data_IF_099765285119
#
_entry.id   IF_099765285119
#
_cell.length_a   1.000
_cell.length_b   1.000
_cell.length_c   1.000
_cell.angle_alpha   90.00
_cell.angle_beta   90.00
_cell.angle_gamma   90.00
#
_symmetry.space_group_name_H-M   'P 1'
#
loop_
_entity.id
_entity.type
_entity.pdbx_description
1 polymer ?
#
# COMPACT_ATOMS: atom_id res chain seq x y z
N UNK A 1 -8.62 -1.98 -1.96
CA UNK A 1 -7.76 -1.18 -2.43
C UNK A 1 -6.92 -0.73 -1.47
N UNK A 2 -6.40 -1.28 -0.09
CA UNK A 2 -5.11 -1.49 0.29
C UNK A 2 -3.83 -2.89 -0.05
N UNK A 3 -3.69 -3.02 -0.25
CA UNK A 3 -1.21 -2.90 -0.45
C UNK A 3 -0.86 -3.44 -1.33
N UNK A 4 -0.26 -3.20 -1.83
CA UNK A 4 0.66 -2.90 -2.84
C UNK A 4 1.75 -3.47 -2.81
N UNK A 5 2.65 -3.48 -1.54
CA UNK A 5 3.38 -3.45 -0.79
C UNK A 5 4.23 -4.87 -0.07
N UNK A 6 6.11 -4.84 -0.70
CA UNK A 6 6.14 -6.24 -0.23
C UNK A 6 6.19 -6.27 1.25
N UNK A 7 5.96 -8.04 1.44
CA UNK A 7 6.10 -8.43 2.76
C UNK A 7 4.47 -8.20 3.68
N UNK A 8 3.23 -8.02 3.11
CA UNK A 8 2.25 -7.98 3.69
C UNK A 8 1.26 -8.95 3.25
N UNK A 9 1.12 -9.59 4.09
CA UNK A 9 0.04 -10.63 3.79
C UNK A 9 -1.40 -10.13 4.22
N UNK A 10 -2.31 -10.29 3.44
CA UNK A 10 -3.52 -9.31 3.36
C UNK A 10 -4.96 -10.37 2.93
N UNK A 11 -5.96 -10.88 3.48
CA UNK A 11 -6.83 -11.60 2.88
C UNK A 11 -7.78 -11.26 2.15
N UNK A 12 -8.10 -11.31 0.84
CA UNK A 12 -8.64 -10.82 -0.78
C UNK A 12 -9.82 -11.35 -0.40
N UNK A 13 -11.29 -11.14 -0.82
CA UNK A 13 -12.41 -11.59 -1.03
C UNK A 13 -12.73 -10.95 -2.08
N UNK A 14 -12.66 -12.42 -3.31
CA UNK A 14 -12.66 -11.88 -4.68
C UNK A 14 -14.19 -12.34 -5.32
N UNK A 15 -15.18 -11.49 -5.75
CA UNK A 15 -16.08 -12.18 -6.37
C UNK A 15 -16.32 -12.33 -7.67
N UNK A 16 -15.75 -11.21 -8.58
CA UNK A 16 -15.67 -11.19 -9.80
C UNK A 16 -15.48 -12.55 -10.78
N UNK A 17 -16.04 -13.12 -11.54
CA UNK A 17 -15.47 -14.25 -12.32
C UNK A 17 -14.31 -14.46 -12.77
N UNK A 18 -14.30 -12.91 -13.64
CA UNK A 18 -12.69 -13.01 -14.69
C UNK A 18 -11.40 -13.08 -13.80
N UNK A 19 -11.71 -12.53 -12.52
CA UNK A 19 -10.72 -12.61 -11.32
C UNK A 19 -10.59 -13.80 -10.45
N UNK A 20 -11.50 -14.08 -10.15
CA UNK A 20 -11.51 -15.82 -10.14
C UNK A 20 -10.96 -16.97 -11.10
N UNK A 21 -11.00 -16.90 -12.09
CA UNK A 21 -10.35 -17.66 -13.52
C UNK A 21 -9.18 -17.52 -12.91
N UNK A 22 -8.65 -16.22 -13.52
CA UNK A 22 -7.45 -15.62 -13.14
C UNK A 22 -6.45 -16.28 -11.80
N UNK A 23 -7.14 -16.29 -10.93
CA UNK A 23 -6.68 -17.04 -9.45
C UNK A 23 -6.54 -18.62 -10.16
N UNK A 24 -7.41 -19.26 -10.15
CA UNK A 24 -7.40 -20.74 -10.55
C UNK A 24 -6.40 -20.64 -11.87
N UNK A 25 -6.28 -20.24 -12.81
CA UNK A 25 -4.91 -20.01 -13.57
C UNK A 25 -3.87 -20.51 -13.13
N UNK A 26 -3.51 -19.20 -12.11
CA UNK A 26 -2.28 -19.02 -11.40
C UNK A 26 -2.18 -20.41 -10.31
N UNK A 27 -2.91 -20.85 -10.06
CA UNK A 27 -2.70 -22.28 -9.01
C UNK A 27 -2.16 -23.03 -9.90
N UNK A 28 -2.55 -23.32 -10.99
CA UNK A 28 -1.95 -24.52 -11.82
C UNK A 28 -0.58 -23.90 -12.38
N UNK A 29 -0.38 -22.94 -12.65
CA UNK A 29 1.45 -22.37 -13.18
C UNK A 29 2.64 -21.92 -11.18
N UNK A 30 2.79 -21.25 -11.17
CA UNK A 30 3.52 -20.56 -10.46
C UNK A 30 3.08 -19.38 -9.34
N UNK A 31 1.74 -19.95 -8.91
CA UNK A 31 1.11 -19.14 -7.75
C UNK A 31 1.32 -17.51 -7.73
N UNK A 32 1.87 -17.05 -8.92
CA UNK A 32 1.92 -15.85 -9.16
C UNK A 32 1.00 -14.65 -9.83
N UNK A 33 0.08 -13.77 -9.24
CA UNK A 33 -0.34 -12.81 -9.75
C UNK A 33 0.15 -11.66 -10.08
N UNK A 34 -0.16 -10.74 -10.74
CA UNK A 34 -0.23 -9.24 -10.79
C UNK A 34 -0.98 -8.59 -10.33
N UNK A 35 -1.17 -8.32 -9.23
CA UNK A 35 -1.97 -7.51 -8.28
C UNK A 35 -1.91 -5.69 -9.50
N UNK A 36 -3.06 -5.38 -9.73
CA UNK A 36 -3.19 -3.92 -10.29
C UNK A 36 -4.05 -3.24 -9.87
N UNK A 37 -4.10 -1.98 -9.43
CA UNK A 37 -5.60 -1.55 -8.97
C UNK A 37 -6.26 -0.69 -10.37
N UNK A 38 -7.51 -0.52 -10.02
CA UNK A 38 -8.21 0.38 -11.45
C UNK A 38 -8.76 1.36 -10.43
N UNK A 39 -8.39 2.66 -11.57
CA UNK A 39 -8.07 4.19 -11.42
C UNK A 39 -9.25 4.74 -10.82
N UNK A 40 -10.75 3.86 -10.79
CA UNK A 40 -12.07 4.11 -10.07
C UNK A 40 -12.54 3.29 -9.75
N UNK A 41 -12.83 3.03 -8.41
CA UNK A 41 -13.38 2.17 -7.62
C UNK A 41 -14.48 1.57 -7.92
N UNK A 42 -15.61 2.46 -8.64
CA UNK A 42 -16.80 2.36 -9.30
C UNK A 42 -17.06 1.46 -10.27
N UNK A 43 -15.94 1.43 -11.18
CA UNK A 43 -15.55 0.62 -12.37
C UNK A 43 -16.03 -1.12 -12.24
N UNK A 44 -17.31 -1.20 -12.61
CA UNK A 44 -17.55 -3.04 -12.08
C UNK A 44 -16.65 -4.08 -12.88
N UNK A 45 -16.27 -3.72 -14.60
CA UNK A 45 -15.78 -4.30 -15.58
C UNK A 45 -14.74 -3.53 -16.34
N UNK A 46 -13.41 -3.35 -15.48
CA UNK A 46 -12.35 -2.68 -15.71
C UNK A 46 -12.17 -2.66 -17.01
N UNK A 47 -11.48 -1.98 -17.94
CA UNK A 47 -10.67 -2.22 -19.64
C UNK A 47 -9.26 -1.96 -19.26
N UNK A 48 -8.64 -2.50 -20.00
CA UNK A 48 -7.28 -2.52 -20.42
C UNK A 48 -6.81 -0.78 -19.98
N UNK A 49 -7.63 0.16 -20.11
CA UNK A 49 -7.02 2.04 -20.01
C UNK A 49 -7.63 2.25 -18.24
N UNK A 50 -8.63 1.76 -17.74
CA UNK A 50 -9.12 1.56 -16.32
C UNK A 50 -8.26 1.31 -15.45
N UNK A 51 -7.07 0.44 -15.95
CA UNK A 51 -6.18 0.06 -14.77
C UNK A 51 -4.79 0.96 -15.00
N UNK A 52 -4.18 0.89 -13.28
CA UNK A 52 -2.71 1.40 -13.96
C UNK A 52 -1.63 0.51 -14.02
N UNK A 53 -0.49 0.69 -14.45
CA UNK A 53 0.72 0.34 -15.21
C UNK A 53 1.59 -0.63 -14.79
N UNK A 54 1.60 0.24 -12.86
CA UNK A 54 2.42 -0.53 -11.99
C UNK A 54 1.95 -0.99 -10.87
N UNK A 55 2.07 -2.05 -10.83
CA UNK A 55 1.33 -3.14 -9.45
C UNK A 55 2.70 -3.47 -8.88
N UNK A 56 1.91 -4.94 -7.78
CA UNK A 56 2.76 -5.57 -7.44
C UNK A 56 2.44 -7.02 -7.90
N UNK A 57 3.76 -7.74 -8.47
CA UNK A 57 3.70 -9.56 -8.48
C UNK A 57 3.79 -9.94 -6.76
N UNK A 58 2.53 -10.92 -6.99
CA UNK A 58 1.93 -11.25 -5.28
C UNK A 58 2.20 -12.92 -5.67
N UNK A 59 2.53 -13.59 -4.74
CA UNK A 59 2.50 -15.23 -4.29
C UNK A 59 1.00 -15.44 -4.07
N UNK A 60 0.59 -16.41 -4.06
CA UNK A 60 -1.05 -17.10 -3.36
C UNK A 60 -0.53 -17.97 -2.52
N UNK A 61 -0.83 -17.52 -1.46
CA UNK A 61 -0.21 -18.45 0.03
C UNK A 61 -1.38 -19.05 0.14
N UNK A 62 -2.62 -18.68 0.05
CA UNK A 62 -3.99 -19.38 0.21
C UNK A 62 -5.17 -19.21 -0.32
N UNK A 63 -5.92 -20.22 -0.84
CA UNK A 63 -6.80 -19.68 -1.89
C UNK A 63 -8.39 -20.71 -1.19
N UNK A 64 -9.28 -19.88 -0.69
CA UNK A 64 -10.36 -20.82 -0.05
C UNK A 64 -11.71 -20.45 -0.92
N UNK A 65 -12.56 -21.20 -1.58
CA UNK A 65 -13.85 -20.91 -2.20
C UNK A 65 -15.03 -20.93 -0.88
N UNK A 66 -15.94 -20.17 -1.03
CA UNK A 66 -16.64 -20.19 -0.16
C UNK A 66 -17.96 -20.71 -0.78
N UNK A 67 -19.04 -21.04 0.52
CA UNK A 67 -20.46 -21.91 -0.11
C UNK A 67 -21.11 -20.55 -0.95
N UNK A 68 -21.13 -19.80 -0.87
CA UNK A 68 -21.69 -18.13 -1.54
C UNK A 68 -21.16 -17.62 -3.30
N UNK A 69 -20.37 -18.79 -3.79
CA UNK A 69 -19.57 -18.36 -5.14
C UNK A 69 -18.36 -17.45 -4.81
N UNK A 70 -17.74 -16.79 -3.68
CA UNK A 70 -16.49 -15.83 -4.11
C UNK A 70 -15.16 -16.63 -3.23
N UNK A 71 -14.50 -16.17 -3.26
CA UNK A 71 -13.45 -17.00 -3.53
C UNK A 71 -11.93 -15.86 -2.08
N UNK A 72 -11.74 -16.51 -1.02
CA UNK A 72 -11.15 -16.01 -0.15
C UNK A 72 -9.78 -16.42 -0.33
N UNK A 73 -8.80 -15.21 -0.79
CA UNK A 73 -7.05 -15.27 -1.15
C UNK A 73 -6.32 -14.36 -0.62
N UNK A 74 -5.42 -15.30 0.28
CA UNK A 74 -4.12 -14.41 1.06
C UNK A 74 -3.38 -14.99 0.09
N UNK A 75 -2.36 -13.14 0.25
CA UNK A 75 -1.57 -13.02 -1.29
C UNK A 75 -0.21 -12.89 -0.20
N UNK A 76 1.07 -12.72 -0.78
CA UNK A 76 1.80 -12.15 -0.08
C UNK A 76 2.81 -10.95 -1.42
N UNK A 77 3.03 -9.71 -1.14
CA UNK A 77 3.63 -8.95 -2.16
C UNK A 77 5.00 -9.09 -2.57
N UNK A 78 5.22 -9.71 -3.57
CA UNK A 78 6.95 -9.65 -3.78
C UNK A 78 7.50 -8.42 -4.06
N UNK A 79 7.19 -8.11 -5.68
CA UNK A 79 8.06 -7.02 -5.66
C UNK A 79 7.28 -6.29 -6.88
N UNK A 80 7.40 -4.99 -6.86
CA UNK A 80 6.48 -3.76 -7.92
C UNK A 80 7.34 -4.56 -9.12
N UNK A 81 6.30 -4.25 -10.30
CA UNK A 81 6.36 -4.44 -11.76
C UNK A 81 5.58 -3.44 -12.36
N UNK A 82 6.67 -3.39 -13.12
CA UNK A 82 5.72 -2.47 -14.34
C UNK A 82 4.92 -3.67 -15.51
N UNK A 83 3.60 -2.80 -15.87
CA UNK A 83 3.01 -4.16 -17.25
C UNK A 83 3.41 -3.05 -18.48
N UNK A 84 4.35 -4.47 -19.35
CA UNK A 84 4.98 -3.36 -20.83
C UNK A 84 3.29 -3.87 -21.74
N UNK A 85 3.07 -4.95 -21.62
CA UNK A 85 1.69 -5.12 -22.29
C UNK A 85 0.70 -6.17 -21.47
N UNK A 86 -0.75 -5.93 -21.90
CA UNK A 86 -1.97 -5.91 -21.28
C UNK A 86 -2.73 -6.59 -22.24
N UNK A 87 -2.97 -8.14 -22.32
CA UNK A 87 -4.55 -8.79 -23.09
C UNK A 87 -5.39 -8.83 -22.29
N UNK A 88 -7.05 -8.87 -22.94
CA UNK A 88 -7.86 -9.45 -22.60
C UNK A 88 -8.48 -11.05 -23.42
N UNK A 89 -8.12 -12.00 -22.85
CA UNK A 89 -8.73 -13.33 -23.45
C UNK A 89 -10.22 -13.44 -23.36
N UNK A 90 -11.02 -12.66 -23.27
CA UNK A 90 -12.23 -12.70 -22.39
C UNK A 90 -12.68 -13.83 -21.29
N UNK A 91 -11.91 -14.52 -20.58
CA UNK A 91 -11.81 -15.30 -19.75
C UNK A 91 -10.80 -14.62 -18.39
N UNK A 92 -9.82 -13.61 -18.60
CA UNK A 92 -9.18 -13.19 -17.75
C UNK A 92 -8.15 -12.21 -18.32
N UNK A 93 -7.72 -11.25 -17.34
CA UNK A 93 -6.31 -10.59 -18.20
C UNK A 93 -5.26 -11.42 -17.73
N UNK A 94 -4.08 -10.83 -19.02
CA UNK A 94 -3.06 -11.72 -18.92
C UNK A 94 -1.64 -10.54 -19.39
N UNK A 95 -0.78 -10.36 -18.79
CA UNK A 95 0.20 -9.35 -19.13
C UNK A 95 1.64 -9.91 -19.01
N UNK A 96 2.55 -9.16 -19.69
CA UNK A 96 3.58 -8.61 -19.22
C UNK A 96 3.93 -7.89 -18.61
N UNK A 97 5.44 -8.46 -17.62
CA UNK A 97 5.54 -7.00 -16.81
C UNK A 97 7.11 -7.29 -16.18
N UNK A 98 7.41 -6.30 -16.05
CA UNK A 98 8.82 -6.29 -15.70
C UNK A 98 9.43 -5.68 -14.30
N UNK A 99 9.83 -6.53 -13.46
CA UNK A 99 10.03 -5.71 -12.21
C UNK A 99 10.79 -4.27 -12.45
N UNK A 100 10.31 -3.69 -11.11
CA UNK A 100 11.19 -2.11 -10.58
C UNK A 100 12.42 -2.34 -9.86
N UNK A 101 13.10 -2.25 -11.02
CA UNK A 101 14.35 -2.26 -10.32
C UNK A 101 14.82 -0.56 -9.74
N UNK A 102 15.15 -0.52 -8.16
CA UNK A 102 15.46 0.82 -7.71
C UNK A 102 17.12 1.02 -7.84
N UNK A 103 17.39 2.48 -8.29
CA UNK A 103 18.51 2.55 -8.39
C UNK A 103 19.42 2.54 -7.37
N UNK A 104 20.51 1.81 -7.29
CA UNK A 104 22.13 2.00 -6.25
C UNK A 104 22.28 3.51 -6.13
N UNK A 105 22.03 4.04 -5.07
CA UNK A 105 22.19 6.00 -4.44
C UNK A 105 23.40 5.44 -3.55
N UNK A 106 23.93 6.68 -3.32
CA UNK A 106 24.58 7.21 -1.95
C UNK A 106 24.88 6.91 -0.87
N UNK A 107 25.26 5.75 -0.05
CA UNK A 107 24.49 5.24 1.08
C UNK A 107 24.66 6.28 2.30
N UNK A 108 25.42 7.28 2.18
CA UNK A 108 25.18 7.86 3.49
C UNK A 108 24.27 9.11 3.10
N UNK A 109 23.52 9.54 2.10
CA UNK A 109 22.46 10.26 2.04
C UNK A 109 21.66 9.99 2.13
N UNK A 110 21.25 8.48 1.53
CA UNK A 110 20.34 7.57 2.17
C UNK A 110 20.27 7.13 3.83
N UNK A 111 20.99 6.71 4.37
CA UNK A 111 21.04 6.59 5.81
C UNK A 111 20.91 7.57 6.66
N UNK A 112 21.27 9.39 6.36
CA UNK A 112 20.18 9.82 7.04
C UNK A 112 18.58 9.99 6.53
N UNK A 113 18.35 10.22 5.47
CA UNK A 113 17.18 9.86 5.28
C UNK A 113 16.51 9.10 5.65
N UNK A 114 16.43 7.80 6.06
CA UNK A 114 16.09 6.89 6.47
C UNK A 114 15.84 7.14 8.16
N UNK A 115 16.55 7.58 8.99
CA UNK A 115 17.01 7.56 9.90
C UNK A 115 15.87 9.20 10.04
N UNK A 116 15.83 9.83 9.24
CA UNK A 116 15.14 11.02 9.31
C UNK A 116 12.85 10.70 8.98
N UNK A 117 13.11 9.65 8.41
CA UNK A 117 11.83 9.15 7.68
C UNK A 117 11.18 8.40 9.21
N UNK A 118 12.31 7.71 9.60
CA UNK A 118 12.18 6.62 10.94
C UNK A 118 11.51 7.37 12.71
N UNK A 119 12.55 9.09 12.42
CA UNK A 119 12.07 9.76 13.59
C UNK A 119 10.76 10.58 13.30
N UNK A 120 10.42 10.75 12.19
CA UNK A 120 9.36 11.36 11.45
C UNK A 120 7.59 10.57 11.68
N UNK A 121 7.97 9.35 11.28
CA UNK A 121 7.14 8.36 11.86
C UNK A 121 7.06 7.80 12.85
N UNK A 122 7.86 7.96 14.19
CA UNK A 122 7.72 7.64 15.34
C UNK A 122 6.53 8.94 15.92
N UNK A 123 6.79 10.42 15.93
CA UNK A 123 6.27 11.43 16.08
C UNK A 123 4.40 11.76 15.54
N UNK A 124 4.63 10.67 14.17
CA UNK A 124 3.26 10.66 13.60
C UNK A 124 2.43 9.57 14.57
N UNK A 125 3.29 8.48 15.06
CA UNK A 125 2.29 7.00 15.92
C UNK A 125 2.11 7.81 17.08
N UNK A 126 3.17 8.74 17.59
CA UNK A 126 2.54 9.09 19.17
C UNK A 126 1.11 10.33 18.79
N UNK A 127 0.74 10.41 17.53
CA UNK A 127 -0.39 11.39 17.65
C UNK A 127 -1.70 10.44 17.11
N UNK A 128 -1.09 9.57 16.05
CA UNK A 128 -2.38 8.48 15.58
C UNK A 128 -2.05 6.93 16.30
N UNK A 129 -3.12 7.35 17.21
CA UNK A 129 -2.82 6.30 18.29
C UNK A 129 -4.02 5.06 17.80
N UNK A 130 -4.45 5.25 16.23
CA UNK A 130 -4.55 3.97 15.88
C UNK A 130 -3.62 2.51 15.35
N UNK A 131 -2.49 3.30 15.72
CA UNK A 131 -1.39 2.58 14.71
C UNK A 131 -0.76 1.81 16.10
N UNK A 132 -0.72 0.75 16.00
CA UNK A 132 -0.11 -0.37 17.59
C UNK A 132 1.62 0.15 17.40
N UNK A 133 2.07 0.49 18.87
CA UNK A 133 3.57 0.65 19.11
C UNK A 133 4.56 -0.25 18.37
N UNK A 134 3.90 -1.47 18.06
CA UNK A 134 5.04 -2.76 17.88
C UNK A 134 5.40 -2.62 16.45
N UNK A 135 4.53 -1.16 15.73
CA UNK A 135 4.96 -0.84 14.27
C UNK A 135 6.38 -0.47 14.03
N UNK A 136 6.19 0.68 15.18
CA UNK A 136 7.52 1.60 15.42
C UNK A 136 9.27 0.11 15.46
N UNK A 137 8.55 -0.78 16.43
CA UNK A 137 10.04 -1.61 16.50
C UNK A 137 10.21 -2.33 15.26
N UNK A 138 9.47 -2.82 14.38
CA UNK A 138 9.54 -3.39 12.89
C UNK A 138 9.45 -2.74 12.36
N UNK A 139 9.59 -1.34 12.29
CA UNK A 139 10.52 -0.17 11.11
C UNK A 139 11.65 -0.13 11.98
N UNK A 140 12.24 0.17 12.85
CA UNK A 140 13.38 -0.30 13.15
C UNK A 140 14.54 -1.41 13.12
N UNK A 141 14.25 -2.39 12.36
CA UNK A 141 14.49 -3.84 12.10
C UNK A 141 14.85 -4.10 11.04
N UNK A 142 14.43 -3.03 9.56
CA UNK A 142 14.47 -2.56 8.59
C UNK A 142 15.67 -2.57 8.05
N UNK A 143 16.66 -2.72 7.52
CA UNK A 143 17.94 -2.61 6.78
C UNK A 143 17.35 -1.88 5.53
N UNK A 144 16.50 -2.36 4.58
CA UNK A 144 16.61 -2.26 3.12
C UNK A 144 15.57 -0.97 3.17
N UNK A 145 16.09 -0.02 2.78
CA UNK A 145 15.07 0.91 2.52
C UNK A 145 13.98 1.30 2.05
N UNK A 146 13.95 0.34 0.73
CA UNK A 146 12.85 0.47 -0.18
C UNK A 146 11.61 -0.19 0.59
N UNK A 147 12.22 -1.31 1.70
CA UNK A 147 11.10 -2.40 2.65
C UNK A 147 10.38 -1.12 3.33
N UNK A 148 11.52 -0.35 3.97
CA UNK A 148 11.48 0.79 5.02
C UNK A 148 9.89 2.00 4.34
N UNK A 149 10.26 2.14 3.37
CA UNK A 149 9.23 3.48 2.57
C UNK A 149 8.10 2.51 2.21
N UNK A 150 8.17 1.30 1.98
CA UNK A 150 7.00 0.72 1.63
C UNK A 150 6.23 0.56 2.74
N UNK A 151 7.01 -0.18 4.05
CA UNK A 151 6.16 -0.47 5.30
C UNK A 151 5.84 0.98 6.12
N UNK A 152 6.36 2.22 6.09
CA UNK A 152 6.06 3.49 5.59
C UNK A 152 3.99 3.94 4.96
N UNK A 153 4.01 3.94 4.11
CA UNK A 153 3.26 4.25 2.90
C UNK A 153 1.90 2.96 3.58
N UNK A 154 2.27 1.98 3.74
CA UNK A 154 1.61 1.44 4.63
C UNK A 154 0.70 1.59 5.58
N UNK A 155 0.82 2.02 6.85
CA UNK A 155 0.43 2.52 7.90
C UNK A 155 -0.17 3.93 7.59
N UNK A 156 0.28 4.33 6.71
CA UNK A 156 -0.80 5.65 6.07
C UNK A 156 -1.98 6.12 5.44
N UNK A 157 -2.46 6.56 6.15
CA UNK A 157 -3.75 6.97 5.34
C UNK A 157 -4.34 7.95 4.01
N UNK A 158 -3.12 7.43 3.12
CA UNK A 158 -2.79 7.53 2.01
C UNK A 158 -4.10 7.77 0.94
N UNK A 159 -4.38 8.58 -0.19
CA UNK A 159 -5.46 8.20 -0.99
C UNK A 159 -4.68 7.81 -2.31
N UNK A 160 -5.78 6.84 -2.97
CA UNK A 160 -5.80 5.94 -3.89
C UNK A 160 -4.23 6.41 -5.13
N UNK A 161 -4.38 7.80 -5.59
CA UNK A 161 -3.60 8.74 -5.81
C UNK A 161 -2.26 8.45 -5.60
N UNK A 162 -1.90 8.88 -4.29
CA UNK A 162 -0.74 9.10 -3.61
C UNK A 162 0.02 7.35 -3.05
N UNK A 163 -1.11 6.50 -2.94
CA UNK A 163 -0.24 5.28 -3.14
C UNK A 163 0.03 4.84 -3.98
N UNK A 164 -0.41 5.31 -5.41
CA UNK A 164 -0.09 4.76 -6.68
C UNK A 164 1.31 5.19 -7.03
N UNK A 165 1.57 6.76 -6.74
CA UNK A 165 2.42 7.10 -6.72
C UNK A 165 3.63 6.98 -6.39
N UNK A 166 3.52 6.54 -4.92
CA UNK A 166 4.60 5.57 -3.78
C UNK A 166 4.97 4.68 -4.67
N UNK A 167 4.13 3.83 -5.10
CA UNK A 167 4.19 2.31 -5.65
C UNK A 167 4.97 3.02 -7.29
N UNK A 168 5.00 3.77 -7.91
CA UNK A 168 5.44 4.31 -9.02
C UNK A 168 6.56 4.78 -9.12
N UNK A 169 7.08 5.33 -8.00
CA UNK A 169 8.47 5.74 -7.48
C UNK A 169 9.79 4.85 -7.44
N UNK A 170 10.26 4.59 -8.31
CA UNK A 170 11.46 3.51 -8.83
C UNK A 170 12.78 4.06 -7.53
N UNK A 171 12.93 5.21 -7.70
CA UNK A 171 13.99 6.02 -6.57
C UNK A 171 13.22 5.98 -5.13
N UNK A 172 14.28 5.57 -4.23
CA UNK A 172 14.29 5.36 -2.57
C UNK A 172 14.16 6.41 -2.11
N UNK A 173 14.51 7.15 -2.46
CA UNK A 173 15.10 8.45 -1.50
C UNK A 173 13.62 9.41 -1.85
N UNK A 174 13.62 9.44 -3.40
CA UNK A 174 12.43 10.41 -3.28
C UNK A 174 10.95 9.86 -2.78
N UNK A 175 10.71 8.74 -3.03
CA UNK A 175 9.90 7.88 -2.10
C UNK A 175 9.60 8.29 -0.50
N UNK A 176 10.73 7.95 -0.06
CA UNK A 176 10.96 8.75 1.17
C UNK A 176 10.64 10.20 1.85
N UNK A 177 11.27 10.94 1.19
CA UNK A 177 10.79 12.38 0.71
C UNK A 177 9.31 12.45 0.81
N UNK A 178 8.50 12.06 -0.39
CA UNK A 178 7.20 11.85 -0.68
C UNK A 178 6.49 11.50 0.52
N UNK A 179 6.84 10.37 1.09
CA UNK A 179 6.32 9.81 2.41
C UNK A 179 6.34 11.30 3.21
N UNK A 180 7.78 11.64 4.12
CA UNK A 180 8.28 12.80 4.28
C UNK A 180 6.79 13.87 4.73
N UNK A 181 7.01 14.32 3.50
CA UNK A 181 5.84 15.70 3.17
C UNK A 181 4.47 15.11 3.65
N UNK A 182 4.13 14.04 3.22
CA UNK A 182 2.19 13.39 3.50
C UNK A 182 2.19 13.06 5.29
N UNK A 183 3.48 12.77 5.67
CA UNK A 183 3.42 12.38 7.53
C UNK A 183 3.79 13.85 7.83
N UNK A 184 4.36 14.88 7.16
CA UNK A 184 3.95 16.29 7.64
C UNK A 184 2.49 16.79 7.93
N UNK A 185 1.68 16.54 6.91
CA UNK A 185 0.89 16.92 6.14
C UNK A 185 -0.44 16.82 7.17
N UNK A 186 -0.18 15.22 7.60
CA UNK A 186 -0.78 14.46 8.28
C UNK A 186 -0.91 14.55 10.13
N UNK A 187 0.47 15.08 10.02
CA UNK A 187 0.69 15.84 11.97
C UNK A 187 0.19 16.67 12.18
N UNK A 188 0.24 17.72 10.92
CA UNK A 188 -0.43 19.18 11.33
C UNK A 188 -1.93 19.03 11.38
N UNK A 189 -2.16 18.39 10.37
CA UNK A 189 -3.97 18.41 10.36
C UNK A 189 -4.48 17.10 12.18
N UNK A 190 -3.87 16.06 12.56
CA UNK A 190 -3.94 15.88 13.69
C UNK A 190 -3.53 16.29 14.69
N UNK A 191 -2.82 18.10 14.82
CA UNK A 191 -2.32 18.79 15.92
C UNK A 191 -3.79 19.82 15.77
N UNK A 192 -3.97 20.18 14.48
CA UNK A 192 -5.38 21.14 14.33
C UNK A 192 -6.72 20.21 15.27
N UNK A 193 -6.83 18.95 15.00
CA UNK A 193 -7.84 18.43 15.30
C UNK A 193 -8.12 18.68 16.97
N UNK A 194 -6.84 18.23 17.53
CA UNK A 194 -6.54 17.52 18.80
C UNK A 194 -6.84 18.89 19.25
N UNK A 195 -6.30 20.10 19.01
CA UNK A 195 -6.97 22.03 19.69
C UNK A 195 -8.04 22.29 19.39
N UNK A 196 -8.75 21.90 18.13
CA UNK A 196 -10.44 22.01 18.60
C UNK A 196 -10.90 20.90 19.09
N UNK A 197 -10.68 19.59 19.47
CA UNK A 197 -10.84 18.61 20.41
C UNK A 197 -10.75 19.78 22.14
N UNK A 198 -9.84 19.72 22.36
CA UNK A 198 -9.83 20.36 23.46
C UNK A 198 -10.50 22.08 23.83
N UNK A 199 -10.31 22.60 22.86
CA UNK A 199 -11.09 23.94 23.13
C UNK A 199 -12.74 23.53 23.06
N UNK A 200 -13.21 22.91 22.36
CA UNK A 200 -14.80 22.34 22.67
C UNK A 200 -14.98 21.97 23.87
N UNK A 201 -14.01 20.87 24.69
CA UNK A 201 -14.18 19.90 25.99
C UNK A 201 -14.03 21.04 26.78
N UNK A 202 -13.32 21.97 26.52
CA UNK A 202 -13.65 23.55 28.04
C UNK A 202 -14.87 24.24 28.11
N UNK A 203 -15.21 24.01 26.46
CA UNK A 203 -16.96 25.25 26.38
C UNK A 203 -17.79 24.03 27.31
N UNK A 204 -17.92 23.12 26.86
CA UNK A 204 -18.53 22.07 27.58
C UNK A 204 -18.74 22.01 29.30
N UNK A 205 -17.20 21.98 29.46
CA UNK A 205 -17.47 22.13 31.34
C UNK A 205 -17.47 23.31 31.84
N UNK A 206 -17.61 24.20 30.83
CA UNK A 206 -18.27 25.17 31.60
C UNK A 206 -20.13 25.39 31.77
N UNK A 207 -20.50 24.70 31.20
CA UNK A 207 -22.03 24.52 31.20
C UNK A 207 -22.89 24.33 32.01
N UNK A 208 -23.18 25.24 33.40
CA UNK A 208 -24.25 24.69 34.46
C UNK A 208 -25.06 23.70 34.25
N UNK A 209 -25.51 22.72 35.27
CA UNK A 209 -26.96 21.99 34.33
C UNK A 209 -28.22 22.70 35.01
#
# INVERSE_FOLDING_TARGET
MWWFIRTWSSPYFVGREKSIRCLEAAMDHDKKIMLVAQKEASTDEPGVNDLFTVGTVASILQMLKLPDGTVKVLVEGLQRARISALSDNGEHFSAKAEYLESPTIDEREQEVLVRTAISQFEGYIKLNKKIPPEVLTSLNSIDDPARLADTIAAHMPLKLADKQSVLEMSDVNERLEYLMAMMESEIDLLQVEKRIRNRVKKQMGEIPA
#
